data_IF_334015642051
#
_entry.id   IF_334015642051
#
_cell.length_a   1.000
_cell.length_b   1.000
_cell.length_c   1.000
_cell.angle_alpha   90.00
_cell.angle_beta   90.00
_cell.angle_gamma   90.00
#
_symmetry.space_group_name_H-M   'P 1'
#
loop_
_entity.id
_entity.type
_entity.pdbx_description
1 polymer ?
#
# COMPACT_ATOMS: atom_id res chain seq x y z
N UNK A 1 -11.25 10.97 -10.28
CA UNK A 1 -10.63 11.87 -9.44
C UNK A 1 -10.10 11.25 -8.06
N UNK A 2 -8.56 10.67 -7.92
CA UNK A 2 -8.23 10.21 -7.15
C UNK A 2 -8.32 10.76 -5.64
N UNK A 3 -7.78 9.58 -4.66
CA UNK A 3 -7.75 10.53 -3.12
C UNK A 3 -7.03 9.79 -2.27
N UNK A 4 -6.56 10.54 -1.42
CA UNK A 4 -5.75 9.38 -0.32
C UNK A 4 -6.49 8.42 0.14
N UNK A 5 -5.86 7.10 0.50
CA UNK A 5 -6.83 5.82 1.29
C UNK A 5 -7.06 6.82 3.13
N UNK A 6 -7.63 6.51 3.15
CA UNK A 6 -7.89 6.46 4.34
C UNK A 6 -7.17 5.22 5.58
N UNK A 7 -7.31 5.06 7.22
CA UNK A 7 -5.99 4.34 7.89
C UNK A 7 -7.83 2.78 7.47
N UNK A 8 -8.83 2.83 7.28
CA UNK A 8 -9.70 1.80 7.34
C UNK A 8 -9.15 1.29 5.77
N UNK A 9 -9.15 1.80 4.86
CA UNK A 9 -8.56 1.52 3.49
C UNK A 9 -7.26 0.85 3.23
N UNK A 10 -6.67 1.18 4.00
CA UNK A 10 -4.99 0.81 3.72
C UNK A 10 -4.97 -0.18 4.89
N UNK A 11 -5.39 -0.28 6.01
CA UNK A 11 -5.31 -1.67 6.50
C UNK A 11 -6.20 -2.76 5.86
N UNK A 12 -6.96 -2.35 5.37
CA UNK A 12 -7.51 -3.50 4.23
C UNK A 12 -6.86 -4.40 3.36
N UNK A 13 -6.27 -3.43 2.11
CA UNK A 13 -5.51 -3.62 1.80
C UNK A 13 -3.76 -4.07 2.08
N UNK A 14 -3.47 -3.74 3.39
CA UNK A 14 -2.22 -3.96 3.76
C UNK A 14 -2.53 -6.19 4.34
N UNK A 15 -3.54 -6.12 4.76
CA UNK A 15 -4.19 -7.37 5.02
C UNK A 15 -4.47 -8.25 3.69
N UNK A 16 -4.72 -7.81 2.91
CA UNK A 16 -5.18 -8.77 1.68
C UNK A 16 -3.39 -8.59 0.67
N UNK A 17 -2.77 -7.54 0.79
CA UNK A 17 -1.52 -8.11 0.52
C UNK A 17 -0.78 -9.32 1.34
N UNK A 18 -0.68 -9.00 2.91
CA UNK A 18 -0.46 -9.91 3.47
C UNK A 18 -0.70 -11.47 3.31
N UNK A 19 -2.28 -11.33 3.46
CA UNK A 19 -2.73 -12.83 3.20
C UNK A 19 -3.07 -13.16 1.77
N UNK A 20 -2.50 -12.69 1.14
CA UNK A 20 -2.63 -13.17 -0.77
C UNK A 20 -4.28 -13.82 -0.74
N UNK A 21 -5.24 -13.24 0.23
CA UNK A 21 -6.57 -13.54 0.06
C UNK A 21 -6.90 -12.64 -1.04
N UNK A 22 -8.28 -13.17 -1.91
CA UNK A 22 -9.32 -12.41 -2.38
C UNK A 22 -10.25 -11.82 -1.34
N UNK A 23 -10.80 -10.47 -1.27
CA UNK A 23 -11.90 -9.67 -0.44
C UNK A 23 -12.98 -11.04 -0.57
N UNK A 24 -13.27 -12.02 -1.40
CA UNK A 24 -14.31 -12.53 -1.17
C UNK A 24 -13.99 -13.62 -0.17
N UNK A 25 -12.96 -14.17 -0.10
CA UNK A 25 -12.61 -14.82 1.23
C UNK A 25 -12.52 -14.44 2.44
N UNK A 26 -11.94 -13.30 2.29
CA UNK A 26 -11.89 -12.45 3.68
C UNK A 26 -13.30 -12.16 4.09
N UNK A 27 -14.14 -11.84 2.97
CA UNK A 27 -15.52 -11.32 3.46
C UNK A 27 -16.11 -12.73 3.97
N UNK A 28 -16.39 -14.30 3.55
CA UNK A 28 -16.37 -15.43 3.76
C UNK A 28 -15.97 -15.82 5.58
N UNK A 29 -14.85 -14.94 5.18
CA UNK A 29 -13.98 -15.41 6.86
C UNK A 29 -15.08 -14.64 8.21
N UNK A 30 -15.26 -13.80 8.25
CA UNK A 30 -15.93 -12.41 8.47
C UNK A 30 -17.84 -12.44 8.18
N UNK A 31 -18.89 -13.10 8.16
CA UNK A 31 -19.98 -12.47 7.15
C UNK A 31 -20.76 -11.10 8.09
N UNK A 32 -20.61 -11.08 9.06
CA UNK A 32 -20.92 -9.98 9.92
C UNK A 32 -20.33 -8.65 9.05
N UNK A 33 -19.01 -8.71 8.73
CA UNK A 33 -18.40 -7.10 8.17
C UNK A 33 -18.48 -7.55 6.56
N UNK A 34 -18.78 -8.52 6.39
CA UNK A 34 -18.76 -8.69 4.72
C UNK A 34 -19.17 -7.74 4.09
N UNK A 35 -20.06 -7.04 4.50
CA UNK A 35 -20.88 -5.86 3.28
C UNK A 35 -19.73 -4.79 3.68
N UNK A 36 -19.10 -4.44 5.30
CA UNK A 36 -18.05 -4.06 5.27
C UNK A 36 -17.01 -3.67 4.37
N UNK A 37 -16.37 -4.62 4.60
CA UNK A 37 -15.31 -5.09 3.50
C UNK A 37 -15.18 -4.73 2.14
N UNK A 38 -16.68 -5.22 1.85
CA UNK A 38 -16.39 -5.06 0.06
C UNK A 38 -16.59 -3.15 -0.47
N UNK A 39 -17.47 -2.95 1.10
CA UNK A 39 -17.64 -1.67 0.61
C UNK A 39 -16.09 -0.70 0.76
N UNK A 40 -15.59 -1.55 1.85
CA UNK A 40 -14.13 -0.36 1.91
C UNK A 40 -13.50 -0.78 0.85
N UNK A 41 -13.20 -1.94 0.23
CA UNK A 41 -12.50 -2.57 -1.00
C UNK A 41 -12.94 -1.45 -1.86
N UNK A 42 -14.14 -1.45 -2.41
CA UNK A 42 -14.60 -0.90 -3.43
C UNK A 42 -14.51 0.96 -3.74
N UNK A 43 -14.62 1.37 -1.82
CA UNK A 43 -13.72 3.08 -1.95
C UNK A 43 -12.45 2.99 -2.49
N UNK A 44 -11.73 2.19 -1.50
CA UNK A 44 -10.18 1.76 -1.49
C UNK A 44 -10.08 1.90 -3.58
N UNK A 45 -10.91 0.76 -4.24
CA UNK A 45 -10.13 1.51 -5.82
C UNK A 45 -10.59 2.55 -5.87
N UNK A 46 -11.72 3.13 -5.82
CA UNK A 46 -12.14 4.35 -6.29
C UNK A 46 -10.88 5.46 -5.67
N UNK A 47 -10.47 5.40 -4.58
CA UNK A 47 -9.47 6.37 -4.22
C UNK A 47 -8.23 6.48 -5.08
N UNK A 48 -8.10 5.09 -5.12
CA UNK A 48 -6.79 4.93 -6.26
C UNK A 48 -6.83 5.34 -7.58
N UNK A 49 -8.15 5.30 -8.01
CA UNK A 49 -8.55 5.20 -9.35
C UNK A 49 -8.70 4.11 -10.82
N UNK A 50 -8.48 3.04 -9.46
CA UNK A 50 -8.54 1.72 -10.01
C UNK A 50 -9.73 0.94 -10.55
N UNK A 51 -9.53 0.21 -12.03
CA UNK A 51 -10.65 -0.11 -12.33
C UNK A 51 -11.01 -1.86 -11.75
N UNK A 52 -9.91 -2.58 -11.12
CA UNK A 52 -9.84 -3.59 -10.26
C UNK A 52 -9.42 -3.25 -9.11
N UNK A 53 -9.77 -4.64 -7.59
CA UNK A 53 -9.17 -4.50 -6.86
C UNK A 53 -7.65 -5.13 -6.67
N UNK A 54 -7.47 -6.05 -7.73
CA UNK A 54 -6.36 -6.96 -7.70
C UNK A 54 -5.15 -5.13 -8.15
N UNK A 55 -5.36 -4.22 -8.68
CA UNK A 55 -4.35 -3.52 -9.83
C UNK A 55 -4.62 -2.40 -8.20
N UNK A 56 -5.43 -1.89 -7.59
CA UNK A 56 -5.23 -1.41 -6.21
C UNK A 56 -4.41 -2.06 -5.13
N UNK A 57 -4.21 -3.27 -5.01
CA UNK A 57 -3.58 -4.10 -4.33
C UNK A 57 -2.21 -3.75 -4.79
N UNK A 58 -1.92 -3.89 -5.84
CA UNK A 58 -0.66 -3.72 -6.75
C UNK A 58 0.30 -2.58 -6.44
N UNK A 59 -0.82 -1.39 -6.84
CA UNK A 59 -0.52 -0.37 -6.75
C UNK A 59 0.08 0.00 -4.89
N UNK A 60 -0.58 0.09 -3.80
CA UNK A 60 -0.51 -0.12 -2.82
C UNK A 60 0.95 -1.02 -2.00
N UNK A 61 0.96 -2.29 -2.56
CA UNK A 61 2.15 -2.97 -2.54
C UNK A 61 3.06 -1.75 -2.71
N UNK A 62 3.67 -1.61 -4.28
CA UNK A 62 4.50 -0.70 -4.85
C UNK A 62 4.76 0.45 -4.04
N UNK A 63 3.66 1.23 -3.82
CA UNK A 63 3.90 2.16 -2.75
C UNK A 63 4.79 2.02 -1.32
N UNK A 64 4.58 0.74 -0.51
CA UNK A 64 4.75 0.35 0.35
C UNK A 64 6.46 -0.32 0.02
N UNK A 65 6.99 -1.23 -0.79
CA UNK A 65 7.84 -1.38 -1.42
C UNK A 65 8.90 -0.02 -2.01
N UNK A 66 8.67 0.77 -1.87
CA UNK A 66 9.33 2.07 -2.12
C UNK A 66 9.41 3.15 -0.87
N UNK A 67 10.94 2.40 -0.67
CA UNK A 67 11.37 3.06 0.81
C UNK A 67 11.56 4.48 0.01
N UNK A 68 11.14 5.50 1.07
CA UNK A 68 11.38 7.01 0.85
C UNK A 68 13.04 7.07 0.75
N UNK A 69 13.65 7.70 -0.58
CA UNK A 69 14.84 7.74 0.04
C UNK A 69 16.14 6.94 -0.57
N UNK A 70 16.58 7.20 -1.51
CA UNK A 70 18.21 6.49 -2.18
C UNK A 70 18.92 8.05 -1.37
N UNK A 71 18.74 9.34 -1.06
CA UNK A 71 19.10 10.42 -1.06
C UNK A 71 19.61 10.54 0.55
N UNK A 72 19.55 9.43 0.99
CA UNK A 72 20.26 9.66 2.48
C UNK A 72 21.74 8.71 2.30
N UNK A 73 21.32 7.50 1.39
CA UNK A 73 22.70 7.14 1.08
C UNK A 73 23.80 7.91 0.56
N UNK A 74 23.38 8.78 -0.88
CA UNK A 74 24.06 9.51 -1.19
C UNK A 74 24.56 10.83 -0.68
N UNK A 75 23.96 11.04 0.33
CA UNK A 75 24.33 12.38 0.71
C UNK A 75 25.44 11.56 2.11
N UNK A 76 25.12 10.54 2.51
CA UNK A 76 25.86 10.08 3.33
C UNK A 76 27.57 9.27 2.63
N UNK A 77 27.32 8.91 1.71
CA UNK A 77 28.57 8.56 0.74
C UNK A 77 29.59 9.75 0.05
N UNK A 78 28.57 11.08 0.38
CA UNK A 78 29.76 12.02 -0.20
C UNK A 78 30.41 12.31 0.42
N UNK A 79 29.49 12.79 2.08
CA UNK A 79 30.63 13.21 3.33
C UNK A 79 31.67 12.11 3.58
N UNK A 80 31.70 11.12 3.41
CA UNK A 80 32.78 10.03 3.68
C UNK A 80 34.03 10.22 2.84
N UNK A 81 33.72 10.84 1.43
CA UNK A 81 34.53 11.10 0.69
C UNK A 81 35.33 12.53 0.77
N UNK A 82 34.58 13.08 1.17
CA UNK A 82 35.24 14.44 1.44
C UNK A 82 36.22 14.23 3.13
N UNK A 83 35.67 13.41 3.59
CA UNK A 83 37.07 13.21 4.87
C UNK A 83 37.85 12.61 5.05
N UNK A 84 38.21 12.13 3.93
CA UNK A 84 39.68 11.28 3.71
C UNK A 84 40.27 11.79 2.88
N UNK A 85 40.79 12.89 3.42
CA UNK A 85 42.46 13.29 2.67
C UNK A 85 43.56 13.63 3.52
N UNK A 86 44.49 12.97 3.75
CA UNK A 86 45.68 12.72 4.36
C UNK A 86 46.65 14.24 3.33
#
# INVERSE_FOLDING_TARGET
MTRPLTSTERQLLDQLVRTGQSIGVLAARDPHRAREIRNTAARAQRALGTRNLDHAIQIHRTSQETPAAPEQTLTAAAQQILGEQP
#
